data_IF_368273511139
#
_entry.id   IF_368273511139
#
_cell.length_a   1.000
_cell.length_b   1.000
_cell.length_c   1.000
_cell.angle_alpha   90.00
_cell.angle_beta   90.00
_cell.angle_gamma   90.00
#
_symmetry.space_group_name_H-M   'P 1'
#
loop_
_entity.id
_entity.type
_entity.pdbx_description
1 polymer ?
#
# COMPACT_ATOMS: atom_id res chain seq x y z
N UNK A 1 9.86 -11.61 -5.26
CA UNK A 1 9.01 -12.54 -4.27
C UNK A 1 7.77 -11.39 -3.84
N UNK A 2 6.07 -11.86 -4.45
CA UNK A 2 5.16 -11.21 -4.35
C UNK A 2 4.94 -11.31 -2.92
N UNK A 3 4.99 -9.92 -2.54
CA UNK A 3 4.52 -9.68 -0.45
C UNK A 3 2.93 -10.07 -0.64
N UNK A 4 2.44 -10.68 -1.55
CA UNK A 4 0.97 -11.16 -1.57
C UNK A 4 0.86 -12.67 -0.68
N UNK A 5 1.55 -12.79 -0.61
CA UNK A 5 1.99 -14.42 -0.42
C UNK A 5 2.34 -15.37 1.15
N UNK A 6 2.90 -13.87 1.79
CA UNK A 6 2.95 -13.97 2.98
C UNK A 6 1.98 -13.62 3.84
N UNK A 7 1.58 -14.08 5.35
CA UNK A 7 0.50 -14.02 6.04
C UNK A 7 1.50 -12.69 6.60
N UNK A 8 2.69 -12.44 6.99
CA UNK A 8 3.67 -11.49 7.21
C UNK A 8 3.20 -9.85 6.61
N UNK A 9 2.94 -10.66 5.59
CA UNK A 9 2.78 -9.38 4.30
C UNK A 9 1.53 -8.35 5.46
N UNK A 10 0.09 -9.14 5.17
CA UNK A 10 -0.93 -8.36 5.75
C UNK A 10 -0.90 -8.08 7.35
N UNK A 11 -0.06 -8.66 8.05
CA UNK A 11 0.54 -8.13 8.83
C UNK A 11 1.27 -7.11 9.53
N UNK A 12 2.01 -6.61 8.52
CA UNK A 12 2.60 -5.57 8.00
C UNK A 12 1.41 -4.56 7.68
N UNK A 13 0.74 -5.05 6.59
CA UNK A 13 0.16 -3.98 6.43
C UNK A 13 -0.99 -3.20 7.66
N UNK A 14 -1.35 -3.82 8.11
CA UNK A 14 -2.31 -4.00 9.41
C UNK A 14 -1.05 -2.90 10.28
N UNK A 15 0.16 -3.26 10.69
CA UNK A 15 0.86 -2.22 11.39
C UNK A 15 0.92 -0.90 10.76
N UNK A 16 1.17 -1.06 9.61
CA UNK A 16 1.16 0.54 9.05
C UNK A 16 -0.17 1.15 8.85
N UNK A 17 -1.18 0.38 8.78
CA UNK A 17 -2.24 0.96 9.37
C UNK A 17 -2.19 1.19 11.00
N UNK A 18 -2.02 0.64 11.48
CA UNK A 18 -1.76 1.00 12.87
C UNK A 18 -0.67 2.31 13.37
N UNK A 19 0.48 2.59 12.96
CA UNK A 19 1.05 3.07 12.91
C UNK A 19 0.38 4.92 11.92
N UNK A 20 -0.17 4.73 11.07
CA UNK A 20 -1.33 5.97 10.69
C UNK A 20 -2.03 6.57 11.63
N UNK A 21 -2.58 5.72 12.87
CA UNK A 21 -3.36 6.46 13.74
C UNK A 21 -2.21 7.35 14.59
N UNK A 22 -1.38 7.11 14.45
CA UNK A 22 -0.26 8.01 15.22
C UNK A 22 0.84 8.83 14.66
N UNK A 23 -0.04 9.05 13.16
CA UNK A 23 0.93 10.09 12.53
C UNK A 23 2.67 9.55 11.75
N UNK A 24 2.47 8.26 11.82
CA UNK A 24 4.00 7.85 11.58
C UNK A 24 4.02 6.44 10.37
N UNK A 25 2.70 6.75 9.68
CA UNK A 25 2.73 5.49 8.86
C UNK A 25 3.75 5.47 7.87
N UNK A 26 3.96 6.50 7.42
CA UNK A 26 5.39 6.63 6.50
C UNK A 26 6.61 5.89 6.66
N UNK A 27 6.65 6.19 8.26
CA UNK A 27 8.15 6.09 9.10
C UNK A 27 8.45 4.48 8.52
N UNK A 28 7.01 3.74 9.25
CA UNK A 28 7.39 2.04 9.30
C UNK A 28 7.06 2.36 8.01
N UNK A 29 6.14 2.17 7.17
CA UNK A 29 6.05 2.11 5.64
C UNK A 29 7.43 1.48 5.39
N UNK A 30 8.54 2.67 5.39
CA UNK A 30 9.53 2.54 4.70
C UNK A 30 10.79 1.54 5.40
N UNK A 31 10.56 2.05 6.54
CA UNK A 31 11.07 0.63 7.42
C UNK A 31 10.91 -1.16 7.02
N UNK A 32 9.54 -1.23 6.57
CA UNK A 32 8.64 -2.84 6.32
C UNK A 32 9.92 -2.84 4.90
N UNK A 33 9.77 -1.53 4.03
CA UNK A 33 10.35 -2.05 2.35
C UNK A 33 12.00 -2.18 2.62
N UNK A 34 12.48 -1.80 3.40
CA UNK A 34 13.81 -1.89 3.92
C UNK A 34 14.15 -3.05 4.92
N UNK A 35 13.57 -3.66 5.11
CA UNK A 35 13.57 -5.15 6.14
C UNK A 35 12.61 -6.18 5.72
N UNK A 36 12.08 -6.53 4.79
CA UNK A 36 11.35 -7.55 4.14
C UNK A 36 11.17 -8.79 4.75
N UNK A 37 12.57 -9.11 4.85
CA UNK A 37 12.84 -10.48 5.76
C UNK A 37 12.63 -10.73 7.53
N UNK A 38 11.90 -10.24 7.72
CA UNK A 38 11.92 -9.25 8.87
C UNK A 38 10.46 -9.06 9.63
N UNK A 39 9.44 -9.78 9.33
CA UNK A 39 7.69 -9.07 9.57
C UNK A 39 7.19 -10.01 10.64
N UNK A 40 7.37 -10.33 11.83
CA UNK A 40 6.91 -11.13 12.22
C UNK A 40 6.53 -10.03 13.33
N UNK A 41 5.42 -10.05 14.18
CA UNK A 41 3.66 -9.22 14.96
C UNK A 41 5.92 -9.11 16.10
N UNK A 42 6.31 -10.06 16.43
CA UNK A 42 7.72 -9.09 17.02
C UNK A 42 8.47 -7.80 16.29
N UNK A 43 8.95 -8.36 15.30
CA UNK A 43 9.64 -7.42 14.43
C UNK A 43 8.90 -5.79 14.35
N UNK A 44 7.75 -6.22 13.87
CA UNK A 44 6.33 -5.19 13.88
C UNK A 44 6.40 -4.11 15.44
N UNK A 45 6.31 -4.96 16.36
CA UNK A 45 6.14 -4.29 17.52
C UNK A 45 7.43 -3.65 17.75
N UNK A 46 8.87 -3.69 17.94
CA UNK A 46 9.88 -3.16 17.65
C UNK A 46 10.23 -2.07 16.73
N UNK A 47 9.65 -2.16 15.48
CA UNK A 47 9.75 -1.36 14.49
C UNK A 47 9.06 -0.17 15.14
N UNK A 48 7.76 -0.30 15.76
CA UNK A 48 6.92 0.64 16.14
C UNK A 48 7.90 1.41 17.32
N UNK A 49 8.34 1.20 18.25
CA UNK A 49 9.42 1.99 19.58
C UNK A 49 10.38 2.09 18.65
N UNK A 50 11.52 1.99 17.39
CA UNK A 50 12.33 2.34 16.66
C UNK A 50 11.74 3.49 16.24
N UNK A 51 11.03 4.07 15.09
CA UNK A 51 10.57 5.17 14.97
C UNK A 51 10.02 5.86 15.58
N UNK A 52 9.68 5.62 17.27
CA UNK A 52 9.49 6.37 18.35
C UNK A 52 7.66 6.98 17.92
N UNK A 53 7.09 5.39 17.63
CA UNK A 53 5.68 6.13 17.89
C UNK A 53 5.32 6.44 19.14
N UNK A 54 4.07 7.33 19.19
CA UNK A 54 3.22 7.99 20.29
C UNK A 54 3.02 7.34 21.77
N UNK A 55 2.51 6.17 21.14
CA UNK A 55 1.84 5.33 22.33
C UNK A 55 1.96 3.80 21.67
N UNK A 56 3.05 3.08 22.39
CA UNK A 56 3.24 1.82 22.09
C UNK A 56 2.27 0.78 22.22
N UNK A 57 1.47 1.13 23.50
CA UNK A 57 0.68 -0.19 24.09
C UNK A 57 -0.45 -0.04 23.46
N UNK A 58 -0.87 1.61 22.85
CA UNK A 58 -1.94 1.35 21.32
C UNK A 58 -1.92 1.10 20.11
N UNK A 59 -0.24 0.71 19.61
CA UNK A 59 0.10 0.09 18.64
C UNK A 59 -0.01 -1.59 19.28
N UNK A 60 0.24 -1.78 19.85
CA UNK A 60 0.49 -2.96 20.28
C UNK A 60 -1.09 -4.00 20.44
N UNK A 61 -2.02 -2.99 20.74
CA UNK A 61 -3.34 -3.80 20.80
C UNK A 61 -3.94 -3.49 19.77
N UNK A 62 -3.79 -2.25 18.73
CA UNK A 62 -4.17 -2.33 17.70
C UNK A 62 -3.91 -3.88 16.68
N UNK A 63 -2.65 -3.74 16.51
CA UNK A 63 -1.58 -4.55 15.65
C UNK A 63 -2.37 -6.31 16.73
N UNK A 64 -2.44 -6.68 17.92
CA UNK A 64 -3.05 -7.59 18.29
C UNK A 64 -4.28 -7.93 18.31
N UNK A 65 -4.95 -7.26 18.11
CA UNK A 65 -6.61 -6.93 17.49
C UNK A 65 -7.07 -7.14 16.18
N UNK A 66 -5.94 -7.01 15.17
CA UNK A 66 -6.34 -7.21 14.22
C UNK A 66 -6.89 -5.89 13.33
N UNK A 67 -6.89 -4.79 14.03
CA UNK A 67 -8.14 -4.16 13.78
C UNK A 67 -8.26 -3.48 12.40
N UNK A 68 -7.78 -3.35 11.50
CA UNK A 68 -7.45 -3.15 10.21
C UNK A 68 -7.81 -4.10 9.06
N UNK A 69 -7.67 -5.60 9.72
CA UNK A 69 -7.61 -6.33 8.78
C UNK A 69 -8.92 -6.00 7.57
N UNK A 70 -10.08 -6.03 8.14
CA UNK A 70 -10.96 -5.64 6.89
C UNK A 70 -10.73 -4.87 6.19
N UNK A 71 -9.88 -3.82 6.35
CA UNK A 71 -9.45 -2.99 5.54
C UNK A 71 -8.51 -3.30 4.40
N UNK A 72 -7.14 -4.23 5.03
CA UNK A 72 -6.53 -4.74 4.23
C UNK A 72 -7.22 -5.61 3.42
N UNK A 73 -8.30 -6.60 3.49
CA UNK A 73 -8.69 -7.56 2.93
C UNK A 73 -9.59 -6.91 1.92
N UNK A 74 -10.29 -5.78 2.13
CA UNK A 74 -10.94 -4.89 1.03
C UNK A 74 -9.99 -4.12 0.42
N UNK A 75 -8.97 -4.10 0.47
CA UNK A 75 -7.89 -3.41 -0.49
C UNK A 75 -7.20 -4.35 -1.63
N UNK A 76 -7.21 -5.68 -0.90
CA UNK A 76 -7.28 -6.91 -1.57
C UNK A 76 -7.58 -6.98 -2.84
N UNK A 77 -9.03 -7.80 -2.08
CA UNK A 77 -10.66 -7.26 -3.03
C UNK A 77 -10.68 -6.68 -4.34
N UNK A 78 -10.39 -5.12 -3.89
CA UNK A 78 -10.80 -4.37 -5.16
C UNK A 78 -9.57 -4.16 -5.73
N UNK A 79 -7.84 -4.78 -5.29
CA UNK A 79 -6.93 -4.93 -6.26
C UNK A 79 -7.72 -6.06 -7.35
N UNK A 80 -8.33 -6.72 -6.78
CA UNK A 80 -8.33 -8.25 -7.95
C UNK A 80 -9.16 -8.35 -8.33
N UNK A 81 -10.80 -7.79 -8.60
CA UNK A 81 -11.55 -6.75 -9.07
C UNK A 81 -11.09 -5.96 -10.41
N UNK A 82 -10.08 -5.43 -9.99
CA UNK A 82 -8.98 -4.59 -11.44
C UNK A 82 -8.34 -5.30 -11.61
N UNK A 83 -8.50 -6.40 -11.82
CA UNK A 83 -7.16 -7.24 -12.34
C UNK A 83 -5.87 -7.31 -12.19
N UNK A 84 -5.54 -6.63 -11.24
CA UNK A 84 -3.81 -6.47 -10.19
C UNK A 84 -3.67 -8.17 -9.51
N UNK A 85 -2.91 -8.85 -10.44
CA UNK A 85 -2.33 -10.06 -10.04
C UNK A 85 -1.08 -10.17 -9.61
N UNK A 86 -0.54 -8.64 -9.68
CA UNK A 86 0.68 -9.01 -8.87
C UNK A 86 1.77 -7.68 -9.13
N UNK A 87 2.95 -7.71 -8.04
CA UNK A 87 3.57 -6.46 -7.40
C UNK A 87 4.66 -6.01 -8.82
N UNK A 88 4.85 -4.67 -9.14
CA UNK A 88 3.98 -3.71 -8.51
C UNK A 88 2.60 -3.68 -9.54
N UNK A 89 1.42 -3.03 -9.24
CA UNK A 89 0.35 -2.86 -10.16
C UNK A 89 0.24 -1.47 -10.18
N UNK A 90 -0.42 -0.84 -11.21
CA UNK A 90 -0.87 0.85 -11.07
C UNK A 90 -2.11 0.93 -11.77
N UNK A 91 -3.25 1.70 -11.20
CA UNK A 91 -4.49 1.91 -11.99
C UNK A 91 -4.40 3.68 -12.03
N UNK A 92 -4.17 3.92 -13.28
CA UNK A 92 -3.84 4.91 -13.84
C UNK A 92 -4.92 6.23 -14.51
N UNK A 93 -5.46 6.45 -14.19
CA UNK A 93 -7.07 7.37 -14.72
C UNK A 93 -6.97 8.60 -14.14
N UNK A 94 -8.39 9.21 -14.29
CA UNK A 94 -9.05 10.40 -13.70
C UNK A 94 -10.07 9.77 -12.25
N UNK A 95 -9.66 10.25 -11.41
CA UNK A 95 -10.64 10.69 -10.39
C UNK A 95 -11.76 11.39 -10.36
N UNK A 96 -12.58 10.95 -10.00
CA UNK A 96 -14.39 12.01 -9.67
C UNK A 96 -14.51 11.96 -7.92
N UNK A 97 -14.26 13.11 -7.76
CA UNK A 97 -14.61 13.34 -6.31
C UNK A 97 -15.97 13.60 -5.69
N UNK A 98 -16.46 13.80 -6.48
CA UNK A 98 -17.81 13.12 -6.34
C UNK A 98 -18.84 11.93 -6.31
N UNK A 99 -18.37 11.46 -7.45
CA UNK A 99 -18.89 9.73 -7.03
C UNK A 99 -17.56 8.65 -6.57
N UNK A 100 -16.72 9.30 -6.26
CA UNK A 100 -15.39 8.15 -6.31
C UNK A 100 -15.16 7.05 -6.94
N UNK A 101 -15.54 7.82 -8.33
CA UNK A 101 -15.47 6.94 -9.39
C UNK A 101 -13.43 7.41 -9.94
N UNK A 102 -12.75 6.13 -10.07
CA UNK A 102 -12.01 6.02 -11.33
C UNK A 102 -11.93 5.57 -12.51
N UNK A 103 -12.09 6.45 -13.66
CA UNK A 103 -12.20 5.88 -14.94
C UNK A 103 -10.64 6.13 -15.73
N UNK A 104 -10.06 4.76 -15.69
CA UNK A 104 -8.39 4.66 -16.18
C UNK A 104 -8.30 3.31 -16.77
N UNK A 105 -6.47 2.61 -16.61
CA UNK A 105 -6.42 1.62 -17.04
C UNK A 105 -5.15 1.25 -16.28
N UNK A 106 -4.83 -0.21 -16.09
CA UNK A 106 -4.34 -0.80 -15.42
C UNK A 106 -2.75 -1.68 -15.96
N UNK A 107 -2.00 -0.57 -15.36
CA UNK A 107 -0.52 -1.15 -15.92
C UNK A 107 -0.02 -2.20 -14.66
N UNK A 108 0.55 -3.07 -15.18
CA UNK A 108 1.08 -4.29 -14.91
C UNK A 108 2.45 -4.53 -14.53
N UNK A 109 2.93 -4.51 -13.83
CA UNK A 109 4.78 -4.94 -13.48
C UNK A 109 5.45 -3.42 -12.94
N UNK A 110 6.70 -3.37 -13.11
CA UNK A 110 7.53 -2.53 -13.40
C UNK A 110 7.85 -1.99 -15.09
N UNK A 111 7.21 -1.27 -15.46
CA UNK A 111 6.81 -0.89 -16.84
C UNK A 111 8.11 0.33 -17.13
N UNK A 112 8.79 0.50 -18.03
CA UNK A 112 9.79 1.27 -19.00
C UNK A 112 9.05 3.07 -18.27
N UNK A 113 9.40 4.02 -18.10
CA UNK A 113 9.21 5.47 -18.01
C UNK A 113 8.41 6.02 -19.05
N UNK A 114 8.71 5.58 -20.83
CA UNK A 114 7.89 6.04 -21.49
C UNK A 114 6.48 5.61 -21.45
N UNK A 115 5.63 4.19 -21.04
CA UNK A 115 4.94 3.39 -20.73
C UNK A 115 4.03 4.89 -20.03
N UNK A 116 4.83 4.91 -18.64
CA UNK A 116 3.99 5.67 -17.80
C UNK A 116 3.80 7.11 -18.21
N UNK A 117 4.87 7.72 -18.85
CA UNK A 117 4.37 8.82 -19.47
C UNK A 117 3.53 9.05 -20.08
N UNK A 118 3.63 7.64 -21.30
CA UNK A 118 2.28 7.81 -22.19
C UNK A 118 0.89 7.92 -21.65
N UNK A 119 0.89 6.91 -20.57
CA UNK A 119 -0.47 6.45 -19.69
C UNK A 119 -0.81 7.74 -19.21
N UNK A 120 0.07 8.60 -18.25
CA UNK A 120 -0.18 9.73 -17.87
C UNK A 120 -0.57 10.74 -18.85
N UNK A 121 -0.04 11.17 -19.54
CA UNK A 121 -0.44 12.21 -20.72
C UNK A 121 -1.59 11.99 -21.15
N UNK A 122 -1.54 10.96 -21.93
CA UNK A 122 -3.36 10.01 -21.98
C UNK A 122 -4.58 10.70 -21.20
N UNK A 123 -4.30 11.04 -19.72
CA UNK A 123 -5.10 11.36 -19.01
C UNK A 123 -4.87 12.51 -18.71
N UNK A 124 -4.04 13.30 -19.30
CA UNK A 124 -3.65 14.80 -18.36
C UNK A 124 -4.07 15.64 -20.02
N UNK A 125 -4.81 15.17 -20.70
CA UNK A 125 -5.13 15.49 -21.93
C UNK A 125 -3.74 15.72 -22.66
N UNK A 126 -2.68 16.07 -22.59
CA UNK A 126 -1.37 16.39 -23.01
C UNK A 126 -1.01 15.62 -24.36
N UNK A 127 -1.41 16.45 -25.75
CA UNK A 127 -1.27 15.64 -27.02
C UNK A 127 0.61 15.25 -26.98
N UNK A 128 1.09 14.29 -27.18
CA UNK A 128 1.96 14.08 -27.86
C UNK A 128 2.38 14.92 -28.54
N UNK A 129 3.11 16.38 -29.07
CA UNK A 129 3.64 16.61 -29.85
C UNK A 129 4.86 16.02 -30.23
N UNK A 130 4.96 15.18 -31.53
CA UNK A 130 5.50 14.41 -32.20
C UNK A 130 6.80 15.44 -32.68
#
# INVERSE_FOLDING_TARGET
MCIRDSKEADDAAIAAECAREQDKFLELHLLLFSRQKAQTSADLKKYAREIKISSPEKFDKCLDSEKFRGLVEQDISDGSKLGITGTPGFLVGTFNPKTGEIKGEVLSGAQPYNVFKKTLDKYLGRQQNL
#
